data_IF_021742360994
#
_entry.id   IF_021742360994
#
_cell.length_a   1.000
_cell.length_b   1.000
_cell.length_c   1.000
_cell.angle_alpha   90.00
_cell.angle_beta   90.00
_cell.angle_gamma   90.00
#
_symmetry.space_group_name_H-M   'P 1'
#
loop_
_entity.id
_entity.type
_entity.pdbx_description
1 polymer ?
#
# COMPACT_ATOMS: atom_id res chain seq x y z
N UNK A 1 -11.39 14.90 11.31
CA UNK A 1 -11.20 14.47 11.72
C UNK A 1 -11.49 12.73 11.21
N UNK A 2 -10.80 11.45 11.07
CA UNK A 2 -11.11 10.46 10.57
C UNK A 2 -11.51 9.63 11.51
N UNK A 3 -12.54 8.83 11.11
CA UNK A 3 -12.57 7.49 12.23
C UNK A 3 -11.76 6.01 11.47
N UNK A 4 -10.82 5.61 12.23
CA UNK A 4 -10.32 4.29 11.44
C UNK A 4 -11.29 3.41 11.06
N UNK A 5 -12.50 3.02 11.88
CA UNK A 5 -13.27 1.99 11.61
C UNK A 5 -13.87 2.30 10.13
N UNK A 6 -13.76 2.94 9.50
CA UNK A 6 -14.53 3.82 8.03
C UNK A 6 -12.75 3.40 6.96
N UNK A 7 -12.48 2.44 7.20
CA UNK A 7 -11.22 2.20 6.04
C UNK A 7 -11.65 0.69 5.95
N UNK A 8 -11.79 0.57 5.03
CA UNK A 8 -11.54 -1.07 4.60
C UNK A 8 -10.83 -1.61 3.44
N UNK A 9 -10.03 -0.49 2.86
CA UNK A 9 -8.92 -1.08 1.89
C UNK A 9 -7.14 -0.47 2.29
N UNK A 10 -6.35 -1.14 2.71
CA UNK A 10 -5.07 -0.96 2.81
C UNK A 10 -4.17 -1.02 1.43
N UNK A 11 -3.21 0.41 0.99
CA UNK A 11 -2.46 0.06 0.03
C UNK A 11 -1.12 1.02 0.65
N UNK A 12 0.11 -0.50 0.37
CA UNK A 12 0.99 0.15 0.83
C UNK A 12 2.48 0.23 -0.52
N UNK A 13 3.14 1.08 -0.58
CA UNK A 13 4.11 1.68 -1.62
C UNK A 13 5.34 1.42 -0.90
N UNK A 14 5.89 1.21 -1.51
CA UNK A 14 7.53 0.67 -1.45
C UNK A 14 8.41 2.03 -1.80
N UNK A 15 8.26 2.68 -2.35
CA UNK A 15 8.96 3.97 -2.88
C UNK A 15 8.02 5.15 -2.65
N UNK A 16 8.56 6.70 -2.11
CA UNK A 16 7.86 7.54 -2.68
C UNK A 16 7.30 8.14 -3.93
N UNK A 17 8.01 7.44 -4.70
CA UNK A 17 7.28 7.72 -6.31
C UNK A 17 6.06 7.16 -6.49
N UNK A 18 6.16 6.20 -5.83
CA UNK A 18 5.10 5.13 -6.29
C UNK A 18 3.62 5.68 -5.19
N UNK A 19 3.93 6.04 -4.10
CA UNK A 19 3.15 7.00 -2.94
C UNK A 19 2.71 8.27 -3.38
N UNK A 20 3.52 9.14 -4.05
CA UNK A 20 2.81 10.13 -4.98
C UNK A 20 2.29 10.20 -6.19
N UNK A 21 2.46 8.66 -6.90
CA UNK A 21 1.48 8.56 -7.88
C UNK A 21 -0.13 7.89 -7.57
N UNK A 22 0.29 7.33 -6.55
CA UNK A 22 -0.90 7.01 -5.72
C UNK A 22 -2.02 7.94 -5.17
N UNK A 23 -1.57 9.40 -4.83
CA UNK A 23 -1.85 10.08 -4.16
C UNK A 23 -2.82 10.95 -5.61
N UNK A 24 -2.68 10.94 -6.47
CA UNK A 24 -2.72 11.42 -8.00
C UNK A 24 -4.22 10.85 -8.31
N UNK A 25 -4.45 9.42 -7.76
CA UNK A 25 -5.61 9.06 -8.27
C UNK A 25 -6.74 9.43 -7.38
N UNK A 26 -6.96 10.13 -5.95
CA UNK A 26 -7.86 10.08 -5.22
C UNK A 26 -8.74 11.03 -5.57
N UNK A 27 -10.14 10.85 -4.95
CA UNK A 27 -11.24 11.67 -5.25
C UNK A 27 -11.17 12.48 -4.58
N UNK A 28 -10.93 12.25 -2.84
CA UNK A 28 -10.77 12.42 -1.33
C UNK A 28 -9.92 12.56 -0.62
N UNK A 29 -8.54 13.35 0.10
CA UNK A 29 -8.14 13.59 1.19
C UNK A 29 -9.00 13.50 1.98
N UNK A 30 -8.39 12.70 2.96
CA UNK A 30 -9.20 12.90 4.56
C UNK A 30 -8.33 13.29 5.71
N UNK A 31 -8.74 14.18 6.79
CA UNK A 31 -8.22 14.49 7.79
C UNK A 31 -7.36 13.41 8.93
N UNK A 32 -6.52 13.68 9.27
CA UNK A 32 -5.85 12.66 10.32
C UNK A 32 -6.66 12.69 11.55
N UNK A 33 -6.90 10.89 11.91
CA UNK A 33 -7.43 10.79 13.03
C UNK A 33 -6.77 11.54 14.77
N UNK A 34 -7.67 11.70 15.61
CA UNK A 34 -7.25 12.89 16.70
C UNK A 34 -6.05 12.22 17.91
N UNK A 35 -5.85 11.06 17.60
CA UNK A 35 -4.94 10.48 18.23
C UNK A 35 -3.74 10.51 17.29
N UNK A 36 -3.40 10.93 16.69
CA UNK A 36 -1.73 9.93 15.78
C UNK A 36 -0.94 11.26 16.51
N UNK A 37 0.18 11.17 16.93
CA UNK A 37 1.16 12.13 17.18
C UNK A 37 2.09 12.35 15.53
N UNK A 38 2.07 13.72 15.36
CA UNK A 38 3.03 14.17 14.87
C UNK A 38 4.23 13.70 13.68
N UNK A 39 4.68 13.16 14.85
CA UNK A 39 5.82 11.95 14.21
C UNK A 39 5.27 10.76 13.34
N UNK A 40 4.21 10.52 13.20
CA UNK A 40 3.43 9.24 12.04
C UNK A 40 2.75 9.66 11.10
N UNK A 41 2.71 11.35 11.00
CA UNK A 41 1.66 12.03 9.94
C UNK A 41 3.03 11.59 9.00
N UNK A 42 3.91 11.40 8.90
CA UNK A 42 4.90 11.56 7.66
C UNK A 42 5.03 10.14 6.50
N UNK A 43 4.08 8.96 7.52
CA UNK A 43 4.17 7.52 6.34
C UNK A 43 2.78 7.09 5.64
N UNK A 44 1.46 7.95 5.58
CA UNK A 44 0.56 7.20 5.32
C UNK A 44 -0.50 8.81 4.76
N UNK A 45 -1.55 8.32 3.92
CA UNK A 45 -2.63 9.02 3.49
C UNK A 45 -3.72 8.71 4.08
N UNK A 46 -5.10 9.08 4.35
CA UNK A 46 -6.50 8.91 4.21
C UNK A 46 -6.85 9.13 3.49
N UNK A 47 -7.76 8.69 2.44
CA UNK A 47 -8.52 8.83 1.42
C UNK A 47 -9.86 8.35 1.14
N UNK A 48 -10.98 8.49 -0.17
CA UNK A 48 -11.62 8.18 -0.78
C UNK A 48 -11.36 8.25 -1.98
N UNK A 49 -11.48 6.81 -2.77
CA UNK A 49 -11.17 6.14 -3.98
C UNK A 49 -12.30 5.49 -4.76
N UNK A 50 -13.44 5.68 -5.71
CA UNK A 50 -14.30 5.28 -6.07
C UNK A 50 -15.42 4.56 -4.94
N UNK A 51 -15.28 5.72 -4.13
CA UNK A 51 -16.33 5.52 -2.75
C UNK A 51 -15.77 4.43 -1.67
N UNK A 52 -14.46 4.12 -1.69
CA UNK A 52 -13.79 3.55 -0.95
C UNK A 52 -13.04 3.85 0.19
N UNK A 53 -12.98 4.11 1.18
CA UNK A 53 -12.16 4.46 2.38
C UNK A 53 -10.85 3.44 2.01
N UNK A 54 -9.91 4.45 1.90
CA UNK A 54 -8.49 3.52 1.71
C UNK A 54 -7.84 4.05 2.30
N UNK A 55 -6.53 3.37 3.19
CA UNK A 55 -5.44 4.08 3.95
C UNK A 55 -4.60 3.81 3.11
N UNK A 56 -3.54 4.81 2.80
CA UNK A 56 -2.21 4.34 1.40
C UNK A 56 -1.21 4.71 2.93
N UNK A 57 0.19 3.85 2.68
CA UNK A 57 1.08 3.81 3.49
C UNK A 57 2.36 3.89 2.26
N UNK A 58 3.26 4.49 2.76
CA UNK A 58 4.69 4.13 2.31
C UNK A 58 5.96 3.67 3.17
N UNK A 59 6.74 2.96 2.81
CA UNK A 59 7.90 2.44 3.58
C UNK A 59 8.72 3.80 4.28
N UNK A 60 9.34 3.71 5.19
CA UNK A 60 10.21 4.73 6.01
C UNK A 60 11.49 4.82 4.92
N UNK A 61 11.81 6.10 4.34
CA UNK A 61 12.80 6.62 3.56
C UNK A 61 13.74 5.44 3.82
N UNK A 62 14.88 4.92 2.79
CA UNK A 62 15.89 4.02 3.27
C UNK A 62 15.68 2.88 3.72
N UNK A 63 14.15 2.10 4.21
CA UNK A 63 14.15 0.94 4.60
C UNK A 63 13.29 -0.03 3.39
N UNK A 64 13.71 0.30 2.66
CA UNK A 64 12.87 -1.18 1.51
C UNK A 64 13.24 -2.55 1.95
N UNK A 65 12.19 -3.20 1.66
CA UNK A 65 12.26 -4.51 2.02
C UNK A 65 11.10 -5.39 2.96
N UNK A 66 11.30 -6.53 2.69
CA UNK A 66 9.91 -7.64 3.36
C UNK A 66 9.62 -6.77 4.48
N UNK A 67 10.27 -7.02 5.33
CA UNK A 67 10.70 -6.55 7.02
C UNK A 67 9.63 -5.22 7.63
N UNK A 68 10.47 -4.30 6.33
CA UNK A 68 9.47 -2.96 6.90
C UNK A 68 8.36 -2.98 6.31
N UNK A 69 7.90 -3.70 5.23
CA UNK A 69 6.94 -3.61 4.73
C UNK A 69 5.25 -4.32 5.33
N UNK A 70 6.31 -5.75 6.27
CA UNK A 70 5.71 -6.44 7.25
C UNK A 70 5.55 -5.97 8.43
N UNK A 71 6.46 -4.73 8.74
CA UNK A 71 5.92 -3.98 10.15
C UNK A 71 4.34 -3.00 10.06
N UNK A 72 4.80 -1.89 8.56
CA UNK A 72 4.13 -1.16 8.49
C UNK A 72 2.56 -2.09 7.89
N UNK A 73 2.43 -3.06 7.70
CA UNK A 73 1.44 -3.98 7.35
C UNK A 73 0.64 -4.47 8.65
N UNK A 74 1.36 -4.63 9.22
CA UNK A 74 0.86 -4.68 10.99
C UNK A 74 0.50 -3.74 11.87
N UNK A 75 1.45 -2.60 12.09
CA UNK A 75 0.58 -1.29 12.19
C UNK A 75 -0.62 -1.37 11.62
N UNK A 76 -1.18 -0.76 10.36
CA UNK A 76 -2.12 -0.69 9.70
C UNK A 76 -3.15 -1.36 10.53
N UNK A 77 -3.27 -2.57 10.27
CA UNK A 77 -4.35 -3.52 11.12
C UNK A 77 -4.59 -2.91 12.59
N UNK A 78 -3.47 -2.42 13.21
CA UNK A 78 -3.58 -2.57 14.67
C UNK A 78 -4.22 -0.57 14.62
N UNK A 79 -3.98 -0.24 13.70
CA UNK A 79 -4.74 0.85 13.85
C UNK A 79 -6.08 1.23 13.24
N UNK A 80 -6.11 0.06 12.43
CA UNK A 80 -7.49 0.09 11.18
C UNK A 80 -7.93 -1.02 11.21
N UNK A 81 -8.93 -1.61 12.29
CA UNK A 81 -9.52 -2.59 12.34
C UNK A 81 -9.93 -3.63 11.31
N UNK A 82 -10.99 -2.74 10.48
CA UNK A 82 -11.79 -2.77 9.55
C UNK A 82 -11.05 -3.38 8.35
N UNK A 83 -10.58 -2.75 7.78
CA UNK A 83 -9.57 -3.21 6.77
C UNK A 83 -9.19 -4.75 6.36
N UNK A 84 -10.15 -5.05 5.48
CA UNK A 84 -10.12 -6.74 4.98
C UNK A 84 -9.30 -7.00 3.97
N UNK A 85 -8.89 -5.83 3.10
CA UNK A 85 -7.77 -5.85 1.99
C UNK A 85 -6.68 -5.56 1.68
N UNK A 86 -5.48 -5.43 1.71
CA UNK A 86 -4.32 -5.01 1.84
C UNK A 86 -3.52 -5.49 0.02
N UNK A 87 -3.09 -4.21 -0.12
CA UNK A 87 -2.28 -4.13 -1.43
C UNK A 87 -1.09 -3.66 -1.32
N UNK A 88 -0.39 -4.77 -1.74
CA UNK A 88 1.45 -3.89 -2.00
C UNK A 88 1.23 -3.27 -3.28
N UNK A 89 1.52 -2.24 -3.88
CA UNK A 89 1.65 -1.66 -5.42
C UNK A 89 2.54 -0.84 -5.65
N UNK A 90 3.41 -1.26 -6.68
CA UNK A 90 4.73 -1.15 -7.04
C UNK A 90 5.24 -1.09 -8.31
N UNK A 91 6.17 -0.50 -8.36
CA UNK A 91 7.24 -0.98 -9.52
C UNK A 91 7.85 -2.40 -8.88
N UNK A 92 8.12 -2.58 -10.22
CA UNK A 92 8.86 -4.17 -10.02
C UNK A 92 9.84 -4.38 -11.23
N UNK A 93 10.67 -5.08 -10.94
CA UNK A 93 12.18 -5.49 -12.60
C UNK A 93 11.00 -6.91 -12.87
N UNK A 94 10.74 -6.89 -14.32
CA UNK A 94 10.20 -8.36 -15.17
C UNK A 94 11.66 -9.28 -15.37
N UNK A 95 11.79 -10.23 -15.20
CA UNK A 95 11.84 -11.34 -15.45
C UNK A 95 11.59 -12.62 -16.40
N UNK A 96 11.63 -12.12 -17.35
CA UNK A 96 10.68 -12.71 -18.98
C UNK A 96 11.19 -13.95 -19.05
N UNK A 97 10.31 -14.82 -19.16
CA UNK A 97 11.27 -16.28 -19.92
C UNK A 97 9.46 -16.70 -21.05
N UNK A 98 10.53 -17.86 -21.83
CA UNK A 98 9.67 -18.60 -23.50
C UNK A 98 8.07 -18.80 -23.25
N UNK A 99 8.12 -18.83 -21.69
CA UNK A 99 6.64 -19.17 -20.79
C UNK A 99 5.73 -17.86 -19.96
N UNK A 100 6.44 -17.12 -19.92
CA UNK A 100 5.99 -15.69 -19.44
C UNK A 100 7.02 -14.76 -20.15
N UNK A 101 6.05 -13.97 -20.95
CA UNK A 101 6.43 -12.57 -21.41
C UNK A 101 5.88 -11.64 -20.85
N UNK A 102 6.67 -11.22 -20.05
CA UNK A 102 6.33 -10.37 -18.96
C UNK A 102 6.88 -8.83 -19.76
N UNK A 103 6.61 -7.95 -20.20
CA UNK A 103 7.34 -6.78 -20.87
C UNK A 103 6.87 -5.40 -20.25
N UNK A 104 8.15 -3.99 -20.65
CA UNK A 104 7.75 -2.92 -19.84
C UNK A 104 6.59 -2.63 -20.05
N UNK A 105 5.58 -1.97 -18.88
CA UNK A 105 4.37 -1.60 -18.93
C UNK A 105 3.24 -2.54 -18.70
N UNK A 106 3.44 -3.87 -18.82
CA UNK A 106 2.65 -4.65 -17.80
C UNK A 106 2.09 -4.29 -16.61
N UNK A 107 1.05 -4.73 -16.23
CA UNK A 107 0.46 -4.60 -14.56
C UNK A 107 0.82 -6.45 -14.43
N UNK A 108 1.36 -7.03 -13.20
CA UNK A 108 1.55 -8.25 -12.86
C UNK A 108 0.69 -8.38 -11.50
N UNK A 109 -0.28 -8.89 -11.49
CA UNK A 109 -1.15 -9.00 -10.39
C UNK A 109 -0.59 -10.78 -9.67
N UNK A 110 0.11 -11.00 -8.35
CA UNK A 110 0.96 -12.35 -7.68
C UNK A 110 -0.44 -13.08 -7.18
N UNK A 111 -0.68 -14.11 -7.69
CA UNK A 111 -1.57 -15.38 -6.51
C UNK A 111 -0.78 -16.18 -6.46
N UNK A 112 -1.10 -16.55 -5.00
CA UNK A 112 -0.21 -18.18 -5.05
C UNK A 112 -1.19 -18.96 -5.26
N UNK A 113 0.15 -19.32 -5.85
CA UNK A 113 0.05 -21.13 -6.52
C UNK A 113 1.04 -21.83 -6.13
N UNK A 114 0.56 -22.75 -5.29
CA UNK A 114 1.02 -23.99 -4.43
C UNK A 114 2.53 -23.68 -3.96
N UNK A 115 2.77 -23.20 -3.00
CA UNK A 115 3.93 -23.03 -2.00
C UNK A 115 5.52 -22.07 -3.36
N UNK A 116 4.97 -21.53 -4.14
CA UNK A 116 5.73 -20.07 -4.92
C UNK A 116 5.88 -19.18 -4.13
N UNK A 117 6.79 -18.07 -3.64
CA UNK A 117 6.72 -17.09 -3.39
C UNK A 117 5.92 -15.52 -4.87
N UNK A 118 5.21 -14.56 -4.15
CA UNK A 118 4.41 -14.19 -5.41
C UNK A 118 5.38 -13.05 -6.26
N UNK A 119 5.45 -11.91 -6.81
CA UNK A 119 6.23 -11.14 -6.95
C UNK A 119 6.87 -10.46 -5.56
N UNK A 120 8.07 -10.22 -6.45
CA UNK A 120 9.36 -9.72 -5.06
C UNK A 120 9.91 -8.66 -5.58
#
# INVERSE_FOLDING_TARGET
>A
MSDPQQYTVGWICALTTEYTAARQFLDKEHDFPTHVSANEINGYTLCEMLGHNIFIAVLPCGTYGLSSAASVAANMLNSFPNIRVRLMVGIGGGAPTAKRDTRLGDVVVSSLEKYTGGVL
#
